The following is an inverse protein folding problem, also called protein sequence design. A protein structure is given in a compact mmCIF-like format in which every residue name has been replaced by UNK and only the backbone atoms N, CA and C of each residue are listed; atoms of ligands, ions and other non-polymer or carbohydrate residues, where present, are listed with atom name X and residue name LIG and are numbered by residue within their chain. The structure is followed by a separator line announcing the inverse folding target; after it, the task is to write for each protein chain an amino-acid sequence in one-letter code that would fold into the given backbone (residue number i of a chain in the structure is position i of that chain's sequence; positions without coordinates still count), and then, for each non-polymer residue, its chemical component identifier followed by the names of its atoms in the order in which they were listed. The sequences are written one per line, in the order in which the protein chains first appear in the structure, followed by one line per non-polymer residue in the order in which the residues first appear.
data_IF_572466919817
#
_entry.id   IF_572466919817
#
_cell.length_a   1.000
_cell.length_b   1.000
_cell.length_c   1.000
_cell.angle_alpha   90.00
_cell.angle_beta   90.00
_cell.angle_gamma   90.00
#
_symmetry.space_group_name_H-M   'P 1'
#
loop_
_entity.id
_entity.type
_entity.pdbx_description
1 polymer ?
#
# COMPACT_ATOMS: atom_id res chain seq x y z
N UNK A 1 -12.16 6.97 -20.37
CA UNK A 1 -11.64 7.62 -19.39
C UNK A 1 -12.42 8.18 -18.40
N UNK A 2 -13.80 8.72 -18.49
CA UNK A 2 -14.84 9.21 -17.58
C UNK A 2 -15.06 7.81 -16.71
N UNK A 3 -15.23 6.63 -17.12
CA UNK A 3 -15.18 5.71 -16.73
C UNK A 3 -14.43 5.30 -15.14
N UNK A 4 -13.12 5.17 -15.83
CA UNK A 4 -12.09 5.33 -14.85
C UNK A 4 -11.89 6.22 -13.91
N UNK A 5 -11.83 7.20 -14.07
CA UNK A 5 -11.88 8.10 -13.26
C UNK A 5 -13.07 8.23 -12.06
N UNK A 6 -14.26 7.47 -12.56
CA UNK A 6 -15.34 7.35 -11.72
C UNK A 6 -15.12 6.58 -10.86
N UNK A 7 -14.51 5.54 -11.57
CA UNK A 7 -14.27 4.34 -10.56
C UNK A 7 -13.07 4.49 -9.59
N UNK A 8 -11.84 5.76 -9.92
CA UNK A 8 -11.12 5.86 -9.09
C UNK A 8 -11.63 6.63 -7.76
N UNK A 9 -13.13 7.84 -8.08
CA UNK A 9 -13.58 8.41 -7.41
C UNK A 9 -14.39 7.53 -6.72
N UNK A 10 -15.45 6.52 -6.98
CA UNK A 10 -15.48 5.76 -6.59
C UNK A 10 -15.03 5.08 -5.29
N UNK A 11 -13.82 4.40 -5.74
CA UNK A 11 -12.76 3.64 -4.95
C UNK A 11 -12.11 4.62 -3.76
N UNK A 12 -11.69 5.91 -3.86
CA UNK A 12 -11.15 6.63 -3.00
C UNK A 12 -11.79 7.25 -2.13
N UNK A 13 -13.10 7.24 -2.06
CA UNK A 13 -14.55 7.92 -1.70
C UNK A 13 -15.02 6.38 -1.01
N UNK A 14 -14.92 5.62 -1.53
CA UNK A 14 -15.38 4.14 -0.20
C UNK A 14 -14.58 4.39 0.82
N UNK A 15 -13.14 4.03 0.54
CA UNK A 15 -11.93 4.45 1.71
C UNK A 15 -12.01 5.11 2.51
N UNK A 16 -12.11 6.84 2.04
CA UNK A 16 -12.44 7.16 2.91
C UNK A 16 -13.81 7.94 3.79
N UNK A 17 -14.84 7.02 3.40
CA UNK A 17 -16.04 7.46 4.06
C UNK A 17 -16.13 5.83 5.23
N UNK A 18 -15.25 4.92 5.08
CA UNK A 18 -15.04 3.62 5.70
C UNK A 18 -13.90 4.20 6.98
N UNK A 19 -13.20 5.12 6.70
CA UNK A 19 -12.57 5.56 8.13
C UNK A 19 -10.89 5.57 7.86
N UNK A 20 -11.03 4.94 6.90
CA UNK A 20 -9.30 4.47 6.41
C UNK A 20 -8.67 5.90 6.12
N UNK A 21 -7.37 5.68 6.78
CA UNK A 21 -6.36 6.99 6.76
C UNK A 21 -5.36 6.83 5.60
N UNK A 22 -4.83 7.73 5.23
CA UNK A 22 -3.91 8.13 4.21
C UNK A 22 -4.85 7.96 2.81
N UNK A 23 -5.47 7.88 2.50
CA UNK A 23 -6.04 7.86 1.18
C UNK A 23 -6.11 9.45 0.58
N UNK A 24 -5.20 9.47 -0.42
CA UNK A 24 -5.17 10.39 -1.19
C UNK A 24 -6.22 11.18 -1.91
N UNK A 25 -6.63 12.53 -2.06
CA UNK A 25 -7.77 13.00 -2.59
C UNK A 25 -7.13 14.51 -3.08
N UNK A 26 -7.45 14.77 -4.41
CA UNK A 26 -8.59 13.74 -5.30
C UNK A 26 -7.78 12.76 -5.92
N UNK A 27 -8.66 11.83 -5.98
CA UNK A 27 -8.09 10.43 -6.66
C UNK A 27 -7.73 11.08 -8.45
N UNK A 28 -6.66 10.34 -8.52
CA UNK A 28 -5.99 10.28 -10.26
C UNK A 28 -6.92 9.84 -10.96
N UNK A 29 -6.73 9.62 -12.14
CA UNK A 29 -7.31 9.04 -13.19
C UNK A 29 -7.12 7.28 -13.29
N UNK A 30 -5.92 7.22 -13.13
CA UNK A 30 -5.73 5.48 -13.41
C UNK A 30 -5.53 4.87 -11.87
N UNK A 31 -5.52 5.56 -10.70
CA UNK A 31 -5.14 5.30 -9.77
C UNK A 31 -5.43 5.31 -8.60
N UNK A 32 -6.17 4.62 -6.98
CA UNK A 32 -5.58 4.89 -6.07
C UNK A 32 -4.87 5.54 -5.09
N UNK A 33 -4.19 5.90 -4.70
CA UNK A 33 -3.26 5.86 -3.63
C UNK A 33 -3.58 6.02 -1.99
N UNK A 34 -2.84 5.07 -1.03
CA UNK A 34 -3.05 5.10 0.64
C UNK A 34 -1.47 5.48 0.86
N UNK A 35 -1.57 6.66 1.62
CA UNK A 35 -0.08 6.63 2.43
C UNK A 35 -0.31 5.83 3.58
N UNK A 36 1.09 5.14 3.51
CA UNK A 36 1.13 3.72 4.63
C UNK A 36 1.87 4.63 6.00
N UNK A 37 2.05 5.55 6.04
CA UNK A 37 2.56 6.34 6.92
C UNK A 37 1.41 6.79 8.07
N UNK A 38 0.60 7.38 7.31
CA UNK A 38 -1.20 7.77 8.08
C UNK A 38 -2.07 6.79 8.40
N UNK A 39 -2.02 5.84 7.16
CA UNK A 39 -2.27 4.38 7.30
C UNK A 39 -1.98 3.72 8.79
N UNK A 40 -1.04 3.63 8.81
CA UNK A 40 -0.44 3.24 10.20
C UNK A 40 0.04 4.69 11.42
N UNK A 41 -0.81 5.44 11.40
CA UNK A 41 -0.93 6.24 12.57
C UNK A 41 1.23 6.94 12.89
N UNK A 42 1.64 6.65 11.73
CA UNK A 42 3.11 7.07 11.87
C UNK A 42 3.89 5.69 13.05
N UNK A 43 3.26 4.68 13.47
CA UNK A 43 3.71 4.23 14.30
C UNK A 43 5.05 2.85 13.69
N UNK A 44 4.78 2.60 12.23
CA UNK A 44 5.58 1.67 11.69
C UNK A 44 7.17 2.36 10.77
N UNK A 45 7.94 2.20 11.54
CA UNK A 45 9.62 2.76 10.76
C UNK A 45 9.33 2.41 9.13
N UNK A 46 10.48 3.26 8.72
CA UNK A 46 10.52 3.34 6.98
C UNK A 46 11.66 1.87 6.92
N UNK A 47 12.18 1.84 8.36
CA UNK A 47 12.90 -0.12 7.96
C UNK A 47 12.06 -1.28 8.13
N UNK A 48 10.41 -1.11 8.07
CA UNK A 48 9.53 -2.40 8.64
C UNK A 48 9.16 -2.52 7.40
N UNK A 49 9.40 -1.65 6.09
CA UNK A 49 8.58 -1.62 5.08
C UNK A 49 7.35 -2.51 5.27
N UNK A 50 6.23 -2.02 6.00
CA UNK A 50 5.12 -2.00 6.61
C UNK A 50 3.86 -1.63 5.28
N UNK A 51 4.51 -1.16 4.36
CA UNK A 51 3.64 -1.18 2.82
C UNK A 51 3.81 -2.66 1.94
N UNK A 52 4.82 -3.37 2.54
CA UNK A 52 4.68 -4.60 1.75
C UNK A 52 3.91 -5.60 2.32
N UNK A 53 3.93 -5.44 4.06
CA UNK A 53 3.38 -5.92 4.76
C UNK A 53 2.11 -6.23 4.36
N UNK A 54 1.56 -4.79 4.02
CA UNK A 54 -0.20 -4.74 3.95
C UNK A 54 -0.35 -5.28 2.40
N UNK A 55 0.19 -5.40 1.21
CA UNK A 55 0.10 -6.21 0.15
C UNK A 55 -0.05 -7.41 -0.04
N UNK A 56 1.30 -8.21 0.99
CA UNK A 56 0.91 -9.03 1.47
C UNK A 56 -0.52 -10.13 1.93
N UNK A 57 -1.09 -8.66 3.02
CA UNK A 57 -1.65 -9.40 3.37
C UNK A 57 -2.99 -9.23 2.78
N UNK A 58 -3.25 -8.05 1.75
CA UNK A 58 -4.21 -7.95 0.63
C UNK A 58 -4.47 -9.34 -0.16
N UNK A 59 -2.98 -9.77 -0.83
CA UNK A 59 -3.27 -10.75 -1.59
C UNK A 59 -3.59 -12.25 -0.99
N UNK A 60 -3.05 -12.62 0.63
CA UNK A 60 -2.92 -13.84 0.96
C UNK A 60 -4.50 -13.93 1.35
N UNK A 61 -5.06 -12.61 2.11
CA UNK A 61 -6.22 -13.08 2.73
C UNK A 61 -7.80 -12.67 1.64
N UNK A 62 -7.16 -11.64 0.86
CA UNK A 62 -8.21 -11.28 -0.30
C UNK A 62 -7.78 -11.30 -1.42
N UNK A 63 -6.98 -11.89 -2.07
CA UNK A 63 -6.29 -11.99 -3.40
C UNK A 63 -6.46 -10.83 -4.17
N UNK A 64 -5.86 -9.65 -3.50
CA UNK A 64 -6.20 -8.12 -4.10
C UNK A 64 -4.95 -7.98 -4.12
N UNK A 65 -4.35 -7.74 -5.63
CA UNK A 65 -2.96 -6.97 -5.64
C UNK A 65 -2.91 -5.53 -5.69
N UNK A 66 -1.19 -4.86 -5.20
CA UNK A 66 -1.49 -3.74 -4.99
C UNK A 66 -0.17 -3.63 -5.45
N UNK A 67 0.68 -2.43 -5.55
CA UNK A 67 2.25 -2.09 -5.91
C UNK A 67 2.68 -1.22 -4.63
N UNK A 68 3.59 -1.52 -3.77
CA UNK A 68 3.93 -0.56 -3.19
C UNK A 68 4.92 0.22 -3.76
N UNK A 69 5.07 1.36 -3.55
CA UNK A 69 5.80 2.38 -4.17
C UNK A 69 6.15 3.44 -3.11
N UNK A 70 6.27 3.11 -1.83
CA UNK A 70 7.14 3.67 -0.88
C UNK A 70 8.40 2.76 -0.44
N UNK A 71 8.76 2.63 0.72
CA UNK A 71 9.92 2.49 1.31
C UNK A 71 11.01 1.18 0.98
N UNK A 72 10.27 0.09 0.21
CA UNK A 72 10.80 -0.94 -0.14
C UNK A 72 11.45 -0.92 -2.00
N UNK A 73 10.43 -0.13 -2.16
CA UNK A 73 10.42 0.23 -3.89
C UNK A 73 11.62 1.08 -4.00
N UNK A 74 11.24 2.31 -3.39
CA UNK A 74 12.19 3.71 -4.02
C UNK A 74 13.30 3.02 -3.26
N UNK A 75 13.73 1.98 -2.71
CA UNK A 75 15.28 1.95 -1.83
C UNK A 75 15.46 3.17 -0.54
N UNK A 76 14.42 3.25 0.39
CA UNK A 76 14.40 4.23 1.35
C UNK A 76 15.49 4.30 1.62
N UNK A 77 15.95 3.15 2.34
CA UNK A 77 17.21 2.52 3.58
C UNK A 77 18.60 2.50 2.46
N UNK A 78 18.36 2.58 0.88
CA UNK A 78 19.67 3.14 0.93
C UNK A 78 20.12 4.62 -0.02
N UNK A 79 19.23 5.48 0.42
CA UNK A 79 18.90 6.85 -0.19
C UNK A 79 20.01 8.01 1.25
N UNK A 80 20.28 9.08 0.75
CA UNK A 80 20.68 9.85 1.39
C UNK A 80 19.58 10.80 2.48
N UNK A 81 19.57 11.70 3.50
CA UNK A 81 18.46 12.07 4.31
C UNK A 81 17.64 13.01 3.21
N UNK A 82 18.47 13.63 2.35
CA UNK A 82 17.98 14.76 1.63
C UNK A 82 16.69 14.06 0.38
N UNK A 83 17.38 12.90 0.19
CA UNK A 83 16.61 11.90 -1.14
C UNK A 83 15.38 10.74 -0.37
N UNK A 84 15.38 10.46 1.27
CA UNK A 84 14.78 9.97 2.06
C UNK A 84 13.53 10.89 1.85
N UNK A 85 13.30 12.20 2.17
CA UNK A 85 12.91 13.38 2.41
C UNK A 85 11.66 13.45 1.34
N UNK A 86 11.94 13.15 -0.24
CA UNK A 86 11.41 13.10 -0.87
C UNK A 86 10.35 11.88 -1.53
N UNK A 87 10.34 10.93 -0.67
CA UNK A 87 10.30 9.48 -0.73
C UNK A 87 8.73 9.75 0.01
N UNK A 88 7.51 9.31 -0.78
CA UNK A 88 6.07 8.81 -0.35
C UNK A 88 6.16 7.68 -0.07
N UNK A 89 5.42 7.48 0.88
CA UNK A 89 5.11 5.53 1.25
C UNK A 89 4.07 5.63 1.03
N UNK A 90 3.58 5.23 -0.17
CA UNK A 90 2.19 4.95 -0.56
C UNK A 90 2.03 3.64 -1.45
N UNK A 91 0.91 2.84 -1.39
CA UNK A 91 0.27 1.88 -1.78
C UNK A 91 -0.82 2.22 -3.04
N UNK A 92 0.10 1.91 -4.06
CA UNK A 92 -1.19 2.09 -5.43
C UNK A 92 -2.09 1.05 -5.75
N UNK A 93 -3.38 1.44 -5.69
CA UNK A 93 -4.60 0.33 -6.24
C UNK A 93 -5.14 1.04 -7.94
N UNK A 94 -3.90 0.12 -8.93
CA UNK A 94 -4.69 0.47 -10.30
C UNK A 94 -6.03 -0.10 -10.74
N UNK A 95 -6.85 0.97 -11.48
CA UNK A 95 -7.83 0.21 -11.91
C UNK A 95 -7.82 0.05 -13.50
N UNK A 96 -8.17 -1.43 -13.82
CA UNK A 96 -8.69 -1.69 -14.72
C UNK A 96 -9.91 -1.60 -15.43
N UNK A 97 -10.48 -0.77 -15.74
CA UNK A 97 -11.92 -0.38 -15.94
C UNK A 97 -12.09 -1.71 -17.30
N UNK A 98 -11.79 -2.39 -17.55
CA UNK A 98 -12.27 -3.37 -18.49
C UNK A 98 -12.78 -4.78 -17.75
N UNK A 99 -12.05 -4.80 -16.82
CA UNK A 99 -12.32 -6.19 -15.59
C UNK A 99 -12.88 -5.64 -13.92
N UNK A 100 -13.35 -4.18 -14.00
CA UNK A 100 -13.49 -3.99 -12.53
C UNK A 100 -15.38 -3.71 -12.41
N UNK A 101 -16.38 -4.18 -11.69
CA UNK A 101 -17.53 -3.65 -11.84
C UNK A 101 -17.34 -2.90 -10.32
N UNK A 102 -18.67 -2.51 -10.01
CA UNK A 102 -19.16 -1.60 -8.68
C UNK A 102 -18.82 -2.83 -7.43
N UNK A 103 -18.91 -3.90 -8.03
CA UNK A 103 -19.03 -5.03 -7.01
C UNK A 103 -18.01 -5.37 -6.60
N UNK A 104 -16.94 -5.00 -7.23
CA UNK A 104 -15.50 -5.70 -7.31
C UNK A 104 -15.15 -4.41 -6.09
N UNK A 105 -15.10 -3.34 -6.40
CA UNK A 105 -14.75 -1.71 -6.06
C UNK A 105 -15.12 -2.32 -4.61
N UNK A 106 -16.59 -2.58 -4.47
CA UNK A 106 -17.45 -2.56 -2.77
C UNK A 106 -16.25 -3.64 -1.81
N UNK A 107 -16.06 -4.91 -2.74
CA UNK A 107 -15.37 -6.13 -1.99
C UNK A 107 -13.67 -5.45 -1.93
N UNK A 108 -13.22 -5.16 -2.77
CA UNK A 108 -11.98 -3.90 -2.05
C UNK A 108 -11.70 -3.10 -1.43
N UNK A 109 -12.75 -2.37 -0.45
CA UNK A 109 -13.49 -1.27 -0.07
C UNK A 109 -13.20 -1.84 1.40
N UNK A 110 -14.30 -2.96 1.57
CA UNK A 110 -14.65 -3.81 2.59
C UNK A 110 -12.94 -4.55 3.24
N UNK A 111 -12.36 -5.11 2.13
CA UNK A 111 -10.61 -5.70 2.09
C UNK A 111 -10.38 -4.56 3.09
N UNK A 112 -9.94 -3.55 2.95
CA UNK A 112 -8.89 -2.48 2.85
C UNK A 112 -9.47 -2.10 4.36
N UNK A 113 -10.40 -1.82 4.24
CA UNK A 113 -11.45 -1.75 5.88
C UNK A 113 -11.22 -2.59 6.91
N UNK A 114 -11.38 -3.88 5.98
CA UNK A 114 -10.76 -4.80 7.79
C UNK A 114 -9.27 -4.71 7.79
N UNK A 115 -8.04 -4.66 6.77
CA UNK A 115 -7.68 -4.87 7.44
C UNK A 115 -6.68 -3.35 8.13
N UNK A 116 -7.69 -2.25 7.46
CA UNK A 116 -7.25 -0.94 8.54
C UNK A 116 -7.43 -1.11 10.13
N UNK A 117 -8.28 -2.18 10.10
CA UNK A 117 -8.96 -2.48 11.72
C UNK A 117 -8.06 -3.18 12.23
N UNK A 118 -7.16 -4.29 11.39
CA UNK A 118 -6.18 -5.14 11.77
C UNK A 118 -4.99 -4.40 12.03
N UNK A 119 -4.80 -3.03 11.30
CA UNK A 119 -3.46 -2.50 11.08
C UNK A 119 -2.60 -2.81 11.84
N UNK A 120 -3.01 -2.85 13.31
CA UNK A 120 -1.67 -3.32 14.35
C UNK A 120 -1.11 -4.83 14.22
N UNK A 121 -1.43 -5.88 13.73
CA UNK A 121 -1.32 -7.24 13.53
C UNK A 121 -1.39 -7.39 12.24
N UNK A 122 -1.03 -6.42 11.04
CA UNK A 122 -0.42 -6.93 10.01
C UNK A 122 1.05 -6.23 10.08
N UNK A 123 2.18 -7.53 9.34
CA UNK A 123 3.63 -7.75 9.55
C UNK A 123 4.31 -6.95 9.16
N UNK A 124 5.59 -6.57 9.57
CA UNK A 124 6.15 -6.11 8.86
C UNK A 124 6.90 -6.82 8.00
N UNK A 125 8.04 -6.23 7.10
CA UNK A 125 9.04 -7.35 6.24
C UNK A 125 10.29 -6.91 6.02
N UNK A 126 11.53 -8.04 5.95
CA UNK A 126 12.57 -7.89 5.94
C UNK A 126 13.32 -8.16 4.38
N UNK A 127 14.41 -8.02 4.44
CA UNK A 127 14.86 -8.44 3.15
C UNK A 127 15.87 -9.54 3.65
N UNK A 128 15.48 -10.62 2.88
CA UNK A 128 16.26 -11.71 3.32
C UNK A 128 17.53 -12.66 2.40
N UNK A 129 17.26 -11.82 1.37
CA UNK A 129 18.67 -11.99 0.33
C UNK A 129 18.12 -10.62 -0.83
N UNK A 130 19.58 -10.02 -1.20
CA UNK A 130 19.34 -9.26 -2.74
C UNK A 130 18.67 -7.63 -1.81
N UNK A 131 19.37 -7.69 -0.82
CA UNK A 131 19.22 -6.26 -0.74
C UNK A 131 19.78 -5.27 -1.31
N UNK A 132 21.14 -5.06 -1.53
CA UNK A 132 22.00 -3.95 -2.27
C UNK A 132 22.09 -4.36 -4.09
N UNK A 133 20.52 -5.13 -4.27
CA UNK A 133 20.85 -4.88 -5.99
C UNK A 133 19.94 -4.42 -6.12
N UNK A 134 20.61 -3.68 -8.09
CA UNK A 134 19.53 -2.89 -8.71
C UNK A 134 18.21 -3.28 -8.57
N UNK A 135 17.38 -2.73 -8.81
CA UNK A 135 15.64 -2.75 -8.83
C UNK A 135 15.58 -3.89 -7.92
N UNK A 136 15.68 -3.91 -6.49
CA UNK A 136 15.54 -5.01 -5.87
C UNK A 136 14.05 -5.60 -5.18
N UNK A 137 13.33 -4.62 -5.77
CA UNK A 137 11.82 -5.08 -5.61
C UNK A 137 11.41 -6.29 -6.65
N UNK A 138 11.86 -6.55 -7.85
CA UNK A 138 11.94 -7.64 -8.71
C UNK A 138 12.79 -8.92 -8.11
N UNK A 139 13.82 -8.75 -7.50
CA UNK A 139 14.79 -9.81 -7.36
C UNK A 139 15.11 -10.24 -5.79
N UNK A 140 14.55 -9.41 -4.58
CA UNK A 140 14.83 -9.68 -3.50
C UNK A 140 14.49 -10.44 -2.97
N UNK A 141 14.45 -11.13 -1.70
CA UNK A 141 13.58 -12.09 -1.21
C UNK A 141 13.55 -11.50 0.14
N UNK A 142 11.83 -11.37 0.47
CA UNK A 142 11.26 -10.89 1.85
C UNK A 142 11.19 -12.20 2.65
N UNK A 143 10.60 -11.64 3.91
CA UNK A 143 9.65 -12.61 4.62
C UNK A 143 9.27 -11.94 5.96
N UNK A 144 8.11 -11.80 6.40
CA UNK A 144 7.45 -11.30 7.41
C UNK A 144 8.06 -11.50 8.85
N UNK A 145 7.95 -10.15 9.18
CA UNK A 145 7.78 -11.16 11.10
C UNK A 145 6.67 -9.91 11.72
N UNK A 146 6.29 -10.28 12.99
CA UNK A 146 5.45 -9.28 13.63
C UNK A 146 5.63 -8.24 13.61
N UNK A 147 4.99 -7.33 14.50
CA UNK A 147 5.05 -5.95 14.58
C UNK A 147 4.81 -6.00 15.96
N UNK A 148 5.85 -5.51 16.40
CA UNK A 148 6.38 -5.90 17.93
C UNK A 148 5.54 -4.71 18.79
N UNK A 149 5.07 -3.63 17.99
CA UNK A 149 4.93 -2.14 18.77
C UNK A 149 3.38 -1.98 18.35
N UNK A 150 2.95 -3.05 19.23
CA UNK A 150 1.34 -2.70 19.30
C UNK A 150 1.01 -1.91 20.37
#
# INVERSE_FOLDING_TARGET
MNERVAQCNYLAEGFYDAGVKGVVLPAGGHAVYINMDEFFDGKRGHDTFAGEGFSLELIRRYGIRVSELGDYSMEYDLKTPEQQAEVCNVVRFAIDRSRLTKEHLDYVIAAVKALYEYRENIPNMRIVWGHNLPMRHFHAFLEPYPNEEK
#
